data_IF_346823209936
#
_entry.id   IF_346823209936
#
_cell.length_a   1.000
_cell.length_b   1.000
_cell.length_c   1.000
_cell.angle_alpha   90.00
_cell.angle_beta   90.00
_cell.angle_gamma   90.00
#
_symmetry.space_group_name_H-M   'P 1'
#
loop_
_entity.id
_entity.type
_entity.pdbx_description
1 polymer ?
#
# COMPACT_ATOMS: atom_id res chain seq x y z
N UNK A 1 7.21 4.61 46.76
CA UNK A 1 6.33 4.98 46.67
C UNK A 1 6.39 4.87 44.54
N UNK A 2 4.71 3.97 44.65
CA UNK A 2 4.22 3.46 43.27
C UNK A 2 3.91 4.54 42.59
N UNK A 3 4.93 4.55 41.57
CA UNK A 3 4.15 5.74 40.21
C UNK A 3 3.16 4.90 39.75
N UNK A 4 2.19 6.03 40.05
CA UNK A 4 0.84 5.32 39.24
C UNK A 4 1.39 5.31 37.57
N UNK A 5 1.46 4.41 36.92
CA UNK A 5 1.63 3.91 35.85
C UNK A 5 0.18 4.92 34.97
N UNK A 6 0.40 5.56 34.00
CA UNK A 6 -0.38 7.00 33.29
C UNK A 6 -1.77 5.86 32.97
N UNK A 7 -2.61 6.68 32.95
CA UNK A 7 -3.96 5.83 32.37
C UNK A 7 -3.74 5.46 30.53
N UNK A 8 -4.37 3.97 30.90
CA UNK A 8 -4.43 3.54 29.19
C UNK A 8 -5.15 4.97 28.42
N UNK A 9 -4.25 5.17 27.39
CA UNK A 9 -4.71 5.79 26.16
C UNK A 9 -4.92 4.75 25.44
N UNK A 10 -5.96 3.83 24.99
CA UNK A 10 -6.57 2.94 23.65
C UNK A 10 -5.80 4.18 22.81
N UNK A 11 -4.98 3.47 21.97
CA UNK A 11 -3.92 4.04 20.47
C UNK A 11 -5.06 3.79 19.51
N UNK A 12 -5.22 4.17 18.61
CA UNK A 12 -5.99 4.64 16.97
C UNK A 12 -6.34 3.40 16.80
N UNK A 13 -5.36 2.09 16.58
CA UNK A 13 -5.18 1.01 16.51
C UNK A 13 -6.05 0.26 17.22
N UNK A 14 -6.02 0.11 18.61
CA UNK A 14 -6.73 -0.33 19.99
C UNK A 14 -8.26 0.01 19.83
N UNK A 15 -8.60 1.20 19.36
CA UNK A 15 -9.23 1.28 19.33
C UNK A 15 -10.56 0.67 17.52
N UNK A 16 -9.82 0.46 16.76
CA UNK A 16 -10.10 -0.75 15.68
C UNK A 16 -10.29 -1.86 15.95
N UNK A 17 -9.24 -2.40 16.37
CA UNK A 17 -9.35 -4.03 17.45
C UNK A 17 -10.11 -4.00 18.37
N UNK A 18 -10.62 -3.08 18.96
CA UNK A 18 -11.66 -2.90 19.62
C UNK A 18 -13.09 -3.47 18.92
N UNK A 19 -13.65 -2.45 17.96
CA UNK A 19 -14.38 -2.67 17.26
C UNK A 19 -14.57 -3.81 15.77
N UNK A 20 -13.69 -5.00 16.24
CA UNK A 20 -13.44 -6.34 15.58
C UNK A 20 -12.86 -6.32 13.80
N UNK A 21 -12.21 -5.25 13.97
CA UNK A 21 -11.53 -4.95 12.17
C UNK A 21 -10.41 -5.27 12.56
N UNK A 22 -10.01 -6.24 13.03
CA UNK A 22 -8.22 -6.82 13.26
C UNK A 22 -8.05 -7.98 12.46
N UNK A 23 -7.52 -8.46 12.02
CA UNK A 23 -6.74 -9.56 11.34
C UNK A 23 -5.53 -10.02 12.21
N UNK A 24 -5.38 -9.13 12.94
CA UNK A 24 -3.65 -10.20 14.31
C UNK A 24 -4.27 -10.85 15.00
N UNK A 25 -5.91 -10.97 15.23
CA UNK A 25 -6.74 -12.55 15.36
C UNK A 25 -7.19 -13.67 14.66
N UNK A 26 -6.66 -13.19 13.84
CA UNK A 26 -7.70 -13.81 12.63
C UNK A 26 -6.88 -15.09 11.71
N UNK A 27 -7.18 -16.12 12.80
CA UNK A 27 -6.76 -17.99 12.05
C UNK A 27 -7.23 -17.91 11.02
N UNK A 28 -6.47 -18.97 10.27
CA UNK A 28 -6.46 -19.37 8.79
C UNK A 28 -8.02 -19.11 8.40
N UNK A 29 -8.73 -20.07 9.13
CA UNK A 29 -10.37 -20.47 8.49
C UNK A 29 -10.82 -18.60 8.62
N UNK A 30 -11.20 -17.99 9.53
CA UNK A 30 -11.58 -16.42 9.55
C UNK A 30 -10.75 -15.52 8.35
N UNK A 31 -9.12 -15.52 8.35
CA UNK A 31 -8.91 -15.00 7.08
C UNK A 31 -9.45 -15.28 5.97
N UNK A 32 -9.41 -16.24 5.54
CA UNK A 32 -9.82 -17.07 4.14
C UNK A 32 -11.62 -17.03 4.32
N UNK A 33 -11.92 -16.84 5.06
CA UNK A 33 -13.61 -16.24 5.05
C UNK A 33 -13.63 -14.71 4.90
N UNK A 34 -12.90 -14.40 5.11
CA UNK A 34 -12.99 -12.93 4.60
C UNK A 34 -12.19 -12.43 3.76
N UNK A 35 -11.38 -13.11 3.07
CA UNK A 35 -10.45 -13.32 1.38
C UNK A 35 -11.35 -13.18 0.43
N UNK A 36 -12.74 -13.52 0.07
CA UNK A 36 -13.46 -13.38 -0.97
C UNK A 36 -14.27 -12.45 -0.80
N UNK A 37 -14.51 -11.71 0.29
CA UNK A 37 -15.43 -10.72 0.60
C UNK A 37 -14.58 -9.38 0.05
N UNK A 38 -13.56 -9.19 0.54
CA UNK A 38 -12.14 -8.31 0.17
C UNK A 38 -11.95 -8.30 -1.16
N UNK A 39 -11.38 -9.75 -1.72
CA UNK A 39 -11.44 -9.31 -3.17
C UNK A 39 -12.69 -8.91 -4.37
N UNK A 40 -13.72 -9.33 -3.50
CA UNK A 40 -15.26 -8.72 -3.90
C UNK A 40 -15.10 -7.17 -3.99
N UNK A 41 -14.54 -6.48 -2.73
CA UNK A 41 -14.59 -5.35 -2.40
C UNK A 41 -13.42 -4.54 -3.35
N UNK A 42 -11.97 -5.10 -3.67
CA UNK A 42 -11.19 -4.91 -4.62
C UNK A 42 -11.56 -4.83 -6.05
N UNK A 43 -12.33 -5.82 -6.35
CA UNK A 43 -13.40 -6.17 -7.76
C UNK A 43 -14.32 -4.98 -7.81
N UNK A 44 -15.17 -4.32 -7.03
CA UNK A 44 -16.05 -3.48 -6.79
C UNK A 44 -15.33 -2.33 -7.12
N UNK A 45 -14.57 -1.72 -6.17
CA UNK A 45 -13.56 -0.40 -6.10
C UNK A 45 -13.14 -0.38 -7.25
N UNK A 46 -12.52 -1.60 -7.97
CA UNK A 46 -12.04 -0.92 -8.87
C UNK A 46 -13.08 -0.49 -10.54
N UNK A 47 -13.98 -1.41 -10.70
CA UNK A 47 -15.19 -1.57 -11.17
C UNK A 47 -15.99 0.33 -11.08
N UNK A 48 -16.28 0.55 -9.97
CA UNK A 48 -16.68 1.99 -10.05
C UNK A 48 -15.52 3.11 -9.69
N UNK A 49 -14.29 2.41 -9.79
CA UNK A 49 -13.47 3.93 -9.70
C UNK A 49 -13.27 4.12 -11.45
N UNK A 50 -13.08 3.01 -12.20
CA UNK A 50 -13.30 3.13 -13.97
C UNK A 50 -14.52 3.37 -14.46
N UNK A 51 -15.56 3.48 -13.75
CA UNK A 51 -16.88 4.33 -14.26
C UNK A 51 -16.83 5.47 -13.69
N UNK A 52 -16.18 6.57 -12.92
CA UNK A 52 -16.59 7.29 -12.32
C UNK A 52 -15.48 8.68 -12.76
N UNK A 53 -16.20 9.73 -12.86
CA UNK A 53 -15.56 11.15 -12.79
C UNK A 53 -14.47 11.41 -11.83
N UNK A 54 -13.98 10.55 -10.45
CA UNK A 54 -13.06 10.73 -9.99
C UNK A 54 -11.90 9.86 -10.72
N UNK A 55 -11.67 8.74 -11.44
CA UNK A 55 -10.72 8.40 -12.21
C UNK A 55 -10.12 9.33 -13.02
N UNK A 56 -11.22 10.14 -13.94
CA UNK A 56 -10.49 10.78 -14.67
C UNK A 56 -10.17 12.14 -14.14
N UNK A 57 -10.42 12.73 -13.10
CA UNK A 57 -10.13 13.82 -12.37
C UNK A 57 -8.63 13.28 -11.94
N UNK A 58 -8.11 12.32 -11.23
CA UNK A 58 -7.14 12.22 -11.21
C UNK A 58 -6.26 11.90 -12.15
N UNK A 59 -6.62 11.16 -12.77
CA UNK A 59 -5.99 10.49 -14.13
C UNK A 59 -5.37 12.31 -14.80
N UNK A 60 -6.32 13.28 -14.93
CA UNK A 60 -5.75 14.62 -15.07
C UNK A 60 -4.84 15.26 -13.78
N UNK A 61 -5.02 15.08 -13.08
CA UNK A 61 -3.80 15.41 -12.00
C UNK A 61 -2.51 14.58 -12.19
N UNK A 62 -1.99 14.03 -12.68
CA UNK A 62 -0.92 13.26 -13.21
C UNK A 62 0.01 14.14 -13.39
N UNK A 63 1.04 14.47 -13.30
CA UNK A 63 2.34 15.52 -13.91
C UNK A 63 2.70 14.59 -15.20
N UNK A 64 2.00 14.27 -16.49
CA UNK A 64 2.28 14.22 -17.59
C UNK A 64 1.77 14.65 -19.18
N UNK A 65 2.03 15.16 -20.00
CA UNK A 65 1.74 15.69 -21.21
C UNK A 65 0.32 14.96 -21.94
N UNK A 66 0.34 13.50 -21.77
CA UNK A 66 -0.62 12.49 -22.04
C UNK A 66 -0.96 11.47 -21.22
N UNK A 67 -2.70 11.22 -21.54
CA UNK A 67 -2.52 10.43 -20.71
C UNK A 67 -2.40 9.09 -20.86
N UNK A 68 -1.49 8.42 -21.97
CA UNK A 68 -1.28 7.19 -22.42
C UNK A 68 0.23 7.38 -21.76
N UNK A 69 1.15 8.40 -20.98
CA UNK A 69 2.29 8.13 -20.02
C UNK A 69 1.54 7.98 -18.80
N UNK A 70 0.10 8.27 -18.30
CA UNK A 70 -0.03 7.47 -16.82
C UNK A 70 0.47 6.11 -16.94
N UNK A 71 0.45 5.08 -17.10
CA UNK A 71 0.85 3.49 -16.67
C UNK A 71 2.61 3.94 -16.27
N UNK A 72 3.28 3.73 -17.50
CA UNK A 72 4.93 4.77 -16.92
C UNK A 72 5.06 5.02 -16.34
N UNK A 73 4.51 6.38 -15.95
CA UNK A 73 4.80 7.56 -14.81
C UNK A 73 4.28 6.25 -13.65
N UNK A 74 3.18 5.99 -13.38
CA UNK A 74 3.32 5.00 -12.25
C UNK A 74 4.28 4.13 -11.85
N UNK A 75 4.87 3.36 -12.88
CA UNK A 75 5.90 2.48 -12.98
C UNK A 75 7.28 3.13 -12.53
N UNK A 76 7.30 4.19 -12.88
CA UNK A 76 8.14 5.19 -11.94
C UNK A 76 8.58 5.78 -10.84
N UNK A 77 6.95 6.25 -10.74
CA UNK A 77 6.66 6.63 -9.45
C UNK A 77 6.74 5.68 -8.34
N UNK A 78 6.72 4.25 -8.49
CA UNK A 78 6.64 3.22 -7.07
C UNK A 78 7.90 3.27 -6.65
N UNK A 79 9.18 3.07 -7.36
CA UNK A 79 10.23 3.02 -6.77
C UNK A 79 10.90 3.99 -6.21
N UNK A 80 10.60 5.27 -6.63
CA UNK A 80 10.73 6.54 -6.16
C UNK A 80 10.13 6.81 -4.59
N UNK A 81 8.97 6.32 -4.64
CA UNK A 81 8.14 6.84 -3.34
C UNK A 81 8.86 5.32 -2.55
N UNK A 82 9.04 4.03 -2.90
CA UNK A 82 9.85 3.24 -1.99
C UNK A 82 11.06 4.12 -1.45
N UNK A 83 11.76 4.32 -2.44
CA UNK A 83 12.84 4.55 -1.33
C UNK A 83 12.98 5.91 -0.67
N UNK A 84 11.52 6.83 -0.76
CA UNK A 84 11.06 8.10 -0.09
C UNK A 84 11.11 7.06 1.43
N UNK A 85 9.74 6.35 1.09
CA UNK A 85 9.79 5.59 2.36
C UNK A 85 10.74 5.24 3.24
N UNK A 86 11.56 4.55 2.96
CA UNK A 86 13.24 4.53 3.32
C UNK A 86 13.54 5.00 3.82
N UNK A 87 13.64 6.58 3.38
CA UNK A 87 14.21 7.84 3.93
C UNK A 87 13.63 8.32 4.94
N UNK A 88 12.07 8.23 5.08
CA UNK A 88 11.13 8.83 5.81
C UNK A 88 11.20 7.48 7.15
N UNK A 89 11.65 6.28 7.28
CA UNK A 89 12.20 5.25 8.11
C UNK A 89 13.17 5.38 8.51
N UNK A 90 14.57 5.98 8.16
CA UNK A 90 15.48 6.38 8.39
C UNK A 90 15.68 7.87 9.35
N UNK A 91 15.06 8.84 8.89
CA UNK A 91 14.90 10.13 9.35
C UNK A 91 14.52 9.84 10.95
N UNK A 92 12.85 8.85 10.93
CA UNK A 92 12.52 8.57 12.23
C UNK A 92 13.59 8.03 13.16
N UNK A 93 14.04 6.98 12.59
CA UNK A 93 15.11 6.44 14.02
C UNK A 93 16.12 6.93 14.00
N UNK A 94 17.10 8.09 12.76
CA UNK A 94 17.64 8.40 13.45
C UNK A 94 17.29 9.76 14.62
N UNK A 95 16.01 10.14 14.19
CA UNK A 95 15.49 10.95 15.59
C UNK A 95 15.53 10.50 16.83
N UNK A 96 15.04 8.99 17.00
CA UNK A 96 15.31 7.87 18.20
C UNK A 96 16.54 7.82 18.78
N UNK A 97 17.28 7.38 17.82
CA UNK A 97 19.07 6.86 18.13
C UNK A 97 19.65 7.75 17.35
N UNK A 98 20.25 9.11 17.51
CA UNK A 98 21.12 9.74 16.84
C UNK A 98 22.55 9.12 16.45
N UNK A 99 23.19 8.20 17.66
CA UNK A 99 24.48 8.02 17.44
C UNK A 99 25.04 6.66 16.61
N UNK A 100 23.89 6.08 15.91
CA UNK A 100 23.79 4.47 15.49
C UNK A 100 24.38 4.38 13.68
N UNK A 101 24.55 5.25 13.14
CA UNK A 101 24.49 5.12 11.89
C UNK A 101 25.73 4.65 11.03
N UNK A 102 26.02 3.37 10.71
CA UNK A 102 26.72 2.87 9.45
C UNK A 102 26.36 1.94 8.33
N UNK A 103 26.61 2.60 7.43
CA UNK A 103 26.07 1.81 6.12
C UNK A 103 25.87 0.58 5.66
N UNK A 104 26.49 -0.32 6.76
CA UNK A 104 26.82 -2.03 6.77
C UNK A 104 26.23 -2.69 8.00
N UNK A 105 25.95 -2.04 8.31
CA UNK A 105 24.96 -2.83 9.59
C UNK A 105 23.56 -2.10 9.86
N UNK A 106 22.57 -3.11 9.09
CA UNK A 106 21.13 -2.35 9.09
C UNK A 106 20.86 -2.09 10.79
N UNK A 107 20.15 -0.51 10.82
CA UNK A 107 19.60 -0.10 12.15
C UNK A 107 19.36 -0.85 12.91
N UNK A 108 18.57 -1.44 12.92
CA UNK A 108 17.36 -2.61 13.11
C UNK A 108 18.36 -3.72 14.22
N UNK A 109 19.66 -4.18 13.11
CA UNK A 109 20.02 -4.81 14.05
C UNK A 109 21.09 -4.38 14.96
N UNK A 110 21.54 -3.16 15.19
CA UNK A 110 22.64 -2.53 16.33
C UNK A 110 22.26 -2.08 17.55
N UNK A 111 20.79 -2.14 17.62
CA UNK A 111 20.26 -2.06 18.96
C UNK A 111 18.91 -2.87 18.82
N UNK A 112 19.16 -3.93 18.85
CA UNK A 112 17.83 -5.06 18.92
C UNK A 112 17.31 -4.78 20.47
N UNK A 113 16.06 -4.36 20.35
CA UNK A 113 15.34 -4.19 21.54
C UNK A 113 15.35 -2.10 21.62
N UNK A 114 16.59 -1.90 21.37
CA UNK A 114 16.68 -0.23 21.59
C UNK A 114 15.00 0.56 21.07
N UNK A 115 14.90 0.30 20.04
CA UNK A 115 12.80 0.68 19.86
C UNK A 115 12.14 0.99 21.20
N UNK A 116 12.02 -0.97 22.23
CA UNK A 116 11.66 -0.96 23.12
C UNK A 116 12.27 -0.58 24.55
N UNK A 117 13.17 -0.45 24.74
CA UNK A 117 14.50 -0.11 25.15
C UNK A 117 14.51 1.34 25.60
N UNK A 118 14.31 2.16 24.69
CA UNK A 118 14.16 3.37 24.58
C UNK A 118 12.82 4.16 25.64
N UNK A 119 11.56 3.11 25.49
CA UNK A 119 10.59 3.30 26.43
C UNK A 119 9.89 4.16 25.88
N UNK A 120 9.64 4.51 24.46
CA UNK A 120 8.97 5.12 23.58
C UNK A 120 7.53 4.20 23.16
N UNK A 121 6.81 4.07 23.75
CA UNK A 121 5.24 3.95 23.32
C UNK A 121 5.26 4.30 21.75
N UNK A 122 4.88 3.66 20.56
CA UNK A 122 4.72 3.93 19.74
C UNK A 122 5.57 4.08 18.03
N UNK A 123 7.19 3.67 18.57
CA UNK A 123 7.94 3.40 17.73
C UNK A 123 7.96 2.77 16.56
N UNK A 124 6.69 1.33 16.72
CA UNK A 124 6.56 0.11 15.83
C UNK A 124 6.15 0.62 14.73
N UNK A 125 5.63 2.15 14.21
CA UNK A 125 5.68 2.69 13.22
C UNK A 125 6.80 2.92 12.11
N UNK A 126 8.07 2.99 12.50
CA UNK A 126 9.51 2.70 11.37
C UNK A 126 9.42 1.47 11.08
N UNK A 127 9.68 0.67 11.96
CA UNK A 127 9.72 -1.00 11.17
C UNK A 127 8.67 -1.22 10.50
N UNK A 128 7.02 -0.84 10.68
CA UNK A 128 5.59 -0.81 9.51
C UNK A 128 5.99 -0.31 8.44
N UNK A 129 6.82 1.41 8.59
CA UNK A 129 6.84 1.73 7.55
C UNK A 129 7.99 1.54 6.56
N UNK A 130 9.23 0.86 6.92
CA UNK A 130 10.04 0.15 6.36
C UNK A 130 9.35 -1.49 5.16
N UNK A 131 8.54 -1.80 6.45
CA UNK A 131 7.97 -2.93 5.43
C UNK A 131 6.84 -2.68 4.23
N UNK A 132 6.12 -1.75 4.73
CA UNK A 132 5.43 -1.06 3.78
C UNK A 132 6.42 -0.18 2.23
N UNK A 133 7.70 -0.12 2.49
CA UNK A 133 8.68 0.22 1.68
C UNK A 133 8.95 -1.02 0.74
N UNK A 134 9.15 -2.81 1.55
CA UNK A 134 9.45 -3.96 0.64
C UNK A 134 8.08 -4.58 -0.16
N UNK A 135 7.08 -3.95 0.35
CA UNK A 135 5.69 -4.29 -0.19
C UNK A 135 5.47 -3.44 -1.60
N UNK A 136 6.10 -2.23 -1.61
CA UNK A 136 6.09 -1.18 -2.84
C UNK A 136 6.58 -1.72 -3.66
N UNK A 137 7.78 -2.10 -3.10
CA UNK A 137 8.61 -2.72 -4.32
C UNK A 137 8.83 -4.07 -4.81
N UNK A 138 7.64 -5.03 -4.58
CA UNK A 138 6.98 -6.09 -4.62
C UNK A 138 5.95 -6.02 -5.61
N UNK A 139 5.23 -4.76 -5.71
CA UNK A 139 4.77 -4.06 -6.26
C UNK A 139 4.46 -3.59 -7.66
N UNK A 140 5.54 -2.91 -7.56
CA UNK A 140 6.39 -2.19 -9.17
C UNK A 140 6.98 -3.08 -9.83
N UNK A 141 7.33 -4.27 -9.32
CA UNK A 141 7.81 -5.85 -10.20
C UNK A 141 6.28 -6.17 -10.74
N UNK A 142 5.74 -6.21 -9.89
CA UNK A 142 4.42 -7.28 -10.67
C UNK A 142 4.37 -6.13 -11.63
N UNK A 143 3.78 -4.56 -11.18
CA UNK A 143 3.06 -3.44 -12.19
C UNK A 143 3.93 -3.57 -13.66
N UNK A 144 5.31 -3.66 -13.62
CA UNK A 144 6.28 -3.89 -14.53
C UNK A 144 5.54 -4.74 -15.36
N UNK A 145 5.66 -6.43 -15.09
CA UNK A 145 4.55 -7.13 -15.63
C UNK A 145 3.70 -7.16 -16.09
N UNK A 146 2.83 -6.62 -15.78
CA UNK A 146 1.75 -6.25 -16.11
C UNK A 146 0.94 -5.37 -17.31
N UNK A 147 1.75 -4.38 -16.90
CA UNK A 147 1.76 -3.01 -17.58
C UNK A 147 2.87 -3.15 -18.62
N UNK A 148 3.27 -3.98 -19.25
CA UNK A 148 4.30 -4.59 -19.97
C UNK A 148 2.70 -5.35 -20.98
N UNK A 149 2.67 -6.33 -20.70
CA UNK A 149 1.50 -7.17 -21.28
C UNK A 149 0.10 -6.21 -21.78
N UNK A 150 -0.17 -5.01 -20.99
CA UNK A 150 -1.24 -3.94 -21.40
C UNK A 150 -0.93 -3.36 -22.47
N UNK A 151 0.58 -2.80 -22.74
CA UNK A 151 1.29 -2.45 -23.52
C UNK A 151 1.33 -3.10 -24.93
N UNK A 152 1.78 -4.86 -24.89
CA UNK A 152 1.51 -5.54 -25.64
C UNK A 152 0.41 -5.72 -27.09
N UNK A 153 -0.48 -5.76 -25.55
CA UNK A 153 -2.00 -5.84 -26.07
C UNK A 153 -2.65 -4.84 -26.69
N UNK A 154 -2.33 -3.60 -26.45
CA UNK A 154 -2.84 -2.14 -26.90
C UNK A 154 -4.08 -2.05 -26.08
N UNK A 155 -4.14 -2.20 -24.60
CA UNK A 155 -5.23 -1.95 -23.69
C UNK A 155 -5.63 -0.42 -23.87
N UNK A 156 -7.09 -0.34 -23.86
CA UNK A 156 -7.52 1.33 -24.53
C UNK A 156 -6.75 2.19 -23.24
N UNK A 157 -6.33 3.31 -23.70
CA UNK A 157 -5.52 3.70 -22.99
C UNK A 157 -6.41 4.63 -21.78
N UNK A 158 -7.51 4.67 -21.85
CA UNK A 158 -8.30 5.43 -20.72
C UNK A 158 -8.56 4.29 -19.16
N UNK A 159 -9.10 2.93 -19.76
CA UNK A 159 -8.83 1.66 -18.79
C UNK A 159 -7.63 1.72 -17.95
N UNK A 160 -6.65 1.56 -19.21
CA UNK A 160 -5.14 1.95 -18.91
C UNK A 160 -4.91 2.34 -17.59
N UNK A 161 -4.96 4.02 -18.04
CA UNK A 161 -4.32 5.12 -16.86
C UNK A 161 -5.39 4.92 -16.19
N UNK A 162 -6.38 4.56 -15.65
CA UNK A 162 -7.47 4.72 -14.34
C UNK A 162 -7.22 3.25 -13.63
N UNK A 163 -6.86 2.36 -14.32
CA UNK A 163 -6.14 1.04 -13.40
C UNK A 163 -5.04 1.51 -13.11
N UNK A 164 -3.99 2.25 -13.83
CA UNK A 164 -2.56 2.61 -13.51
C UNK A 164 -2.70 3.46 -12.24
N UNK A 165 -3.83 4.71 -12.34
CA UNK A 165 -3.65 5.64 -11.26
C UNK A 165 -4.17 4.95 -10.23
N UNK A 166 -5.10 4.32 -10.11
CA UNK A 166 -6.01 3.03 -9.12
C UNK A 166 -4.51 2.57 -8.01
N UNK A 167 -3.59 2.17 -8.64
CA UNK A 167 -2.79 1.64 -7.91
C UNK A 167 -1.81 2.26 -7.46
N UNK A 168 -1.21 3.31 -7.86
CA UNK A 168 -0.67 4.69 -7.53
C UNK A 168 -1.33 5.19 -6.22
N UNK A 169 -2.80 5.91 -6.06
CA UNK A 169 -3.26 6.25 -5.39
C UNK A 169 -3.19 4.87 -3.77
N UNK A 170 -3.12 3.70 -4.68
CA UNK A 170 -3.41 2.65 -3.41
C UNK A 170 -1.99 3.25 -2.68
N UNK A 171 -1.23 2.85 -3.43
CA UNK A 171 0.21 3.03 -2.92
C UNK A 171 0.77 3.91 -2.27
N UNK A 172 0.31 5.15 -2.85
CA UNK A 172 0.25 6.37 -1.78
C UNK A 172 0.02 6.63 -0.56
N UNK A 173 -1.55 5.68 -0.34
CA UNK A 173 -2.85 5.59 0.94
C UNK A 173 -1.77 4.89 1.99
N UNK A 174 -1.22 3.54 0.82
CA UNK A 174 -0.78 2.22 1.85
C UNK A 174 -0.20 2.80 3.00
N UNK A 175 1.38 3.11 3.12
CA UNK A 175 2.06 3.28 4.41
C UNK A 175 1.26 4.07 5.68
N UNK A 176 0.26 4.42 5.01
CA UNK A 176 -0.95 5.21 6.26
C UNK A 176 -1.41 4.44 6.94
N UNK A 177 -2.63 3.17 6.72
CA UNK A 177 -2.54 2.57 7.89
C UNK A 177 -1.55 0.78 8.00
N UNK A 178 -0.14 1.27 7.87
CA UNK A 178 0.73 0.63 7.91
C UNK A 178 1.82 1.26 9.14
N UNK A 179 1.42 2.47 9.22
CA UNK A 179 2.54 3.48 10.52
C UNK A 179 1.19 3.24 11.33
N UNK A 180 -0.04 3.58 11.34
CA UNK A 180 -1.54 3.34 12.34
C UNK A 180 -1.66 1.90 12.74
N UNK A 181 -0.99 0.99 12.30
CA UNK A 181 -0.86 -0.46 12.51
C UNK A 181 -2.53 -0.95 12.18
N UNK A 182 -3.38 -0.37 11.06
CA UNK A 182 -4.48 -1.02 10.84
C UNK A 182 -4.57 -1.85 9.96
N UNK A 183 -4.43 -3.37 10.15
CA UNK A 183 -4.19 -3.77 9.44
C UNK A 183 -5.74 -4.79 8.15
N UNK A 184 -6.66 -4.62 8.72
CA UNK A 184 -7.53 -4.67 7.86
C UNK A 184 -7.55 -3.75 6.35
N UNK A 185 -7.61 -2.46 6.97
CA UNK A 185 -7.81 -1.39 6.07
C UNK A 185 -6.52 -1.44 5.31
N UNK A 186 -5.21 -1.76 5.80
CA UNK A 186 -4.02 -1.68 4.89
C UNK A 186 -4.06 -3.23 3.69
N UNK A 187 -4.53 -4.19 4.30
CA UNK A 187 -4.64 -5.80 3.46
C UNK A 187 -5.37 -5.23 2.19
N UNK A 188 -6.84 -4.05 2.59
CA UNK A 188 -7.57 -4.34 1.34
C UNK A 188 -7.14 -3.12 0.52
N UNK A 189 -6.50 -1.97 1.00
CA UNK A 189 -5.38 -1.23 0.05
C UNK A 189 -4.71 -1.63 -0.69
N UNK A 190 -3.92 -2.99 0.11
CA UNK A 190 -3.11 -3.26 -1.06
C UNK A 190 -3.98 -4.68 -1.84
N UNK A 191 -4.60 -5.22 -1.48
CA UNK A 191 -5.12 -5.85 -2.70
C UNK A 191 -6.04 -5.35 -3.18
N UNK A 192 -6.76 -3.89 -3.39
CA UNK A 192 -7.34 -3.32 -4.30
C UNK A 192 -6.02 -2.83 -5.15
N UNK A 193 -4.84 -2.46 -4.97
CA UNK A 193 -3.57 -1.96 -5.88
C UNK A 193 -3.58 -3.62 -6.52
N UNK A 194 -3.05 -4.45 -5.92
CA UNK A 194 -2.89 -5.54 -6.92
C UNK A 194 -3.84 -5.93 -7.58
N UNK A 195 -4.93 -6.02 -7.37
CA UNK A 195 -6.83 -6.26 -8.41
C UNK A 195 -6.37 -5.37 -9.10
N UNK A 196 -6.10 -3.88 -9.13
CA UNK A 196 -6.31 -3.28 -10.38
C UNK A 196 -4.92 -3.22 -11.57
N UNK A 197 -3.74 -4.26 -10.65
CA UNK A 197 -2.68 -4.22 -11.55
C UNK A 197 -2.65 -5.52 -12.08
N UNK A 198 -3.41 -6.88 -11.57
CA UNK A 198 -3.60 -8.06 -11.99
C UNK A 198 -4.52 -7.42 -13.53
N UNK A 199 -6.08 -6.74 -13.49
CA UNK A 199 -6.79 -6.39 -13.98
C UNK A 199 -6.37 -5.81 -15.47
N UNK A 200 -5.01 -4.95 -15.33
CA UNK A 200 -4.63 -4.35 -16.88
C UNK A 200 -4.44 -5.51 -17.74
N UNK A 201 -3.62 -6.58 -17.03
CA UNK A 201 -3.36 -8.09 -17.71
C UNK A 201 -4.50 -8.50 -18.54
N UNK A 202 -5.11 -8.94 -17.41
CA UNK A 202 -6.72 -9.73 -17.29
C UNK A 202 -7.43 -8.78 -18.46
N UNK A 203 -7.17 -7.62 -18.49
CA UNK A 203 -8.35 -6.92 -19.85
C UNK A 203 -7.98 -6.63 -21.13
N UNK A 204 -6.58 -7.19 -20.73
CA UNK A 204 -5.48 -6.82 -22.25
C UNK A 204 -5.55 -7.68 -23.02
N UNK A 205 -5.29 -9.05 -22.40
CA UNK A 205 -5.35 -10.37 -22.82
C UNK A 205 -6.77 -11.02 -22.78
N UNK A 206 -7.83 -10.85 -22.30
CA UNK A 206 -9.38 -11.00 -22.38
C UNK A 206 -10.31 -10.28 -22.71
N UNK A 207 -10.21 -9.24 -23.74
CA UNK A 207 -10.92 -8.18 -23.57
C UNK A 207 -12.94 -8.02 -22.93
N UNK A 208 -13.14 -9.72 -24.53
CA UNK A 208 -14.41 -9.70 -24.37
C UNK A 208 -15.08 -10.32 -23.18
N UNK A 209 -14.26 -10.79 -22.10
CA UNK A 209 -14.61 -11.33 -20.49
C UNK A 209 -14.10 -10.06 -19.53
N UNK A 210 -12.80 -9.66 -19.63
CA UNK A 210 -13.12 -8.68 -18.72
C UNK A 210 -13.13 -7.44 -18.28
N UNK A 211 -12.85 -6.89 -19.88
CA UNK A 211 -13.78 -5.19 -19.52
C UNK A 211 -15.06 -5.03 -19.58
N UNK A 212 -16.24 -6.20 -19.31
CA UNK A 212 -17.36 -5.75 -19.42
C UNK A 212 -17.52 -5.13 -17.97
N UNK A 213 -16.61 -5.54 -16.66
CA UNK A 213 -16.90 -5.81 -15.57
C UNK A 213 -16.46 -3.83 -14.94
N UNK A 214 -15.81 -3.27 -16.13
CA UNK A 214 -15.34 -2.05 -15.97
C UNK A 214 -16.03 -0.83 -16.92
N UNK A 215 -17.05 -1.23 -17.45
CA UNK A 215 -17.79 -0.41 -18.56
C UNK A 215 -18.88 0.20 -17.61
#
# INVERSE_FOLDING_TARGET
>A
MVTTRSQDKMTFADKIRAQGFSLADCKFFKLNALFPIMLGLAHATCALWCGSGLAAAVVAAIPVADVEKVPLFTVFALPVYAILLSIVALEGLAALAPNGYQSQIGRAAKAPGAIEELGFPGSGWIERVQSSQYNTWESAILAVCCFFVGIEEKLTPSLFSELAALLLVCRLVYPLPYALDVDLVRTQVWLTGLYATIMVAACALYPETMQPFFA
#
